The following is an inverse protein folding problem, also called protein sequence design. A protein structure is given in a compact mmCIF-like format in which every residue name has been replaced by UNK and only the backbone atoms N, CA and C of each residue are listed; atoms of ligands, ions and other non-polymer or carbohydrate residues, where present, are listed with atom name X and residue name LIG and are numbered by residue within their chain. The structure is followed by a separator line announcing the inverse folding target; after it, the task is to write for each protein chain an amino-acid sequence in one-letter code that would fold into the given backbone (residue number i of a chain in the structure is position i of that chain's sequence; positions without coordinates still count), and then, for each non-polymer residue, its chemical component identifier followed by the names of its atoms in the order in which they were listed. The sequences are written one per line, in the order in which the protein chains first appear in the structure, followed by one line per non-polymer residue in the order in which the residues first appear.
data_IF_046529073498
#
_entry.id   IF_046529073498
#
_cell.length_a   1.000
_cell.length_b   1.000
_cell.length_c   1.000
_cell.angle_alpha   90.00
_cell.angle_beta   90.00
_cell.angle_gamma   90.00
#
_symmetry.space_group_name_H-M   'P 1'
#
loop_
_entity.id
_entity.type
_entity.pdbx_description
1 polymer ?
#
# COMPACT_ATOMS: atom_id res chain seq x y z
N UNK A 1 -47.48 -32.97 67.13
CA UNK A 1 -47.64 -33.20 65.29
C UNK A 1 -46.79 -31.65 64.60
N UNK A 2 -45.58 -31.60 64.62
CA UNK A 2 -44.97 -30.69 63.54
C UNK A 2 -44.67 -31.19 62.26
N UNK A 3 -45.71 -30.75 61.48
CA UNK A 3 -45.15 -30.55 60.09
C UNK A 3 -43.73 -30.34 59.59
N UNK A 4 -42.47 -30.99 59.01
CA UNK A 4 -41.74 -30.37 58.67
C UNK A 4 -41.89 -29.93 57.07
N UNK A 5 -41.61 -28.80 56.15
CA UNK A 5 -41.70 -28.37 55.36
C UNK A 5 -40.42 -28.36 54.71
N UNK A 6 -40.11 -29.12 53.64
CA UNK A 6 -38.79 -28.98 52.99
C UNK A 6 -38.87 -27.45 52.98
N UNK A 7 -37.41 -26.50 52.84
CA UNK A 7 -36.39 -25.72 52.36
C UNK A 7 -36.66 -25.62 50.94
N UNK A 8 -37.20 -24.78 50.39
CA UNK A 8 -36.84 -24.94 48.68
C UNK A 8 -35.43 -23.80 48.73
N UNK A 9 -34.35 -24.49 48.06
CA UNK A 9 -33.17 -24.09 47.97
C UNK A 9 -33.47 -23.66 46.08
N UNK A 10 -33.29 -22.16 46.19
CA UNK A 10 -33.06 -21.84 44.96
C UNK A 10 -32.18 -22.01 44.21
N UNK A 11 -31.80 -22.67 43.25
CA UNK A 11 -30.89 -23.24 42.40
C UNK A 11 -31.13 -22.16 41.43
N UNK A 12 -30.65 -21.04 41.38
CA UNK A 12 -30.63 -20.00 40.23
C UNK A 12 -29.19 -20.88 39.54
N UNK A 13 -29.84 -21.78 38.36
CA UNK A 13 -28.87 -21.89 37.30
C UNK A 13 -28.10 -20.87 36.79
N UNK A 14 -26.88 -20.59 37.07
CA UNK A 14 -26.51 -19.32 36.01
C UNK A 14 -26.82 -19.99 34.62
N UNK A 15 -27.65 -18.88 33.82
CA UNK A 15 -27.46 -18.93 32.29
C UNK A 15 -26.40 -18.74 31.70
N UNK A 16 -25.38 -19.65 31.55
CA UNK A 16 -23.93 -19.88 30.72
C UNK A 16 -24.13 -19.41 29.32
N UNK A 17 -23.56 -18.62 29.28
CA UNK A 17 -23.71 -17.84 27.58
C UNK A 17 -23.69 -18.26 26.83
N UNK A 18 -24.55 -18.73 25.98
CA UNK A 18 -25.15 -19.30 24.69
C UNK A 18 -23.63 -19.20 23.62
N UNK A 19 -22.52 -20.29 23.55
CA UNK A 19 -21.70 -20.17 22.99
C UNK A 19 -22.01 -19.71 21.31
N UNK A 20 -21.85 -18.23 20.96
CA UNK A 20 -22.00 -18.03 19.90
C UNK A 20 -21.23 -18.69 18.51
N UNK A 21 -22.50 -19.62 17.75
CA UNK A 21 -21.57 -20.48 16.89
C UNK A 21 -20.42 -19.43 16.04
N UNK A 22 -19.47 -20.33 15.38
CA UNK A 22 -18.43 -19.76 14.87
C UNK A 22 -18.85 -19.22 13.58
N UNK A 23 -18.41 -17.98 13.46
CA UNK A 23 -18.40 -16.88 12.37
C UNK A 23 -18.11 -17.97 11.23
N UNK A 24 -18.82 -17.73 9.94
CA UNK A 24 -18.65 -17.98 8.60
C UNK A 24 -17.12 -17.03 8.14
N UNK A 25 -17.03 -17.55 7.13
CA UNK A 25 -15.32 -17.03 6.39
C UNK A 25 -16.19 -15.63 6.12
N UNK A 26 -17.11 -15.84 5.37
CA UNK A 26 -17.54 -14.13 4.64
C UNK A 26 -18.10 -13.26 5.99
N UNK A 27 -18.31 -13.70 7.07
CA UNK A 27 -18.71 -13.34 8.15
C UNK A 27 -17.39 -12.51 9.17
N UNK A 28 -16.76 -13.05 8.57
CA UNK A 28 -15.02 -12.77 9.35
C UNK A 28 -14.04 -11.70 8.27
N UNK A 29 -14.39 -11.67 6.98
CA UNK A 29 -14.43 -10.75 5.83
C UNK A 29 -14.72 -9.68 6.28
N UNK A 30 -16.17 -9.59 6.59
CA UNK A 30 -16.98 -8.30 6.74
C UNK A 30 -16.63 -7.40 7.60
N UNK A 31 -16.37 -8.51 8.76
CA UNK A 31 -15.57 -7.77 9.92
C UNK A 31 -14.53 -7.11 9.80
N UNK A 32 -13.60 -7.85 9.07
CA UNK A 32 -12.28 -7.27 8.57
C UNK A 32 -12.53 -5.81 7.75
N UNK A 33 -13.04 -5.87 7.21
CA UNK A 33 -13.32 -4.83 6.38
C UNK A 33 -13.88 -4.06 6.82
N UNK A 34 -14.88 -4.19 7.99
CA UNK A 34 -15.32 -3.19 9.06
C UNK A 34 -14.25 -2.57 9.52
N UNK A 35 -13.12 -3.15 10.50
CA UNK A 35 -12.33 -2.74 11.40
C UNK A 35 -11.29 -2.37 10.57
N UNK A 36 -11.42 -2.35 9.47
CA UNK A 36 -10.44 -1.49 8.52
C UNK A 36 -10.65 -0.15 8.14
N UNK A 37 -12.06 -0.23 8.21
CA UNK A 37 -12.56 0.87 7.48
C UNK A 37 -13.06 1.88 9.13
N UNK A 38 -12.69 1.87 9.75
CA UNK A 38 -12.25 2.05 11.02
C UNK A 38 -11.31 2.25 11.80
N UNK A 39 -10.22 1.68 11.27
CA UNK A 39 -9.09 1.78 11.23
C UNK A 39 -8.50 3.08 10.76
N UNK A 40 -8.78 3.39 9.17
CA UNK A 40 -8.68 4.04 8.15
C UNK A 40 -8.75 5.31 8.55
N UNK A 41 -9.91 5.87 9.50
CA UNK A 41 -10.52 6.65 9.76
C UNK A 41 -9.82 7.08 10.96
N UNK A 42 -9.75 6.85 11.75
CA UNK A 42 -8.66 6.93 12.76
C UNK A 42 -7.30 7.49 12.24
N UNK A 43 -6.61 6.64 11.50
CA UNK A 43 -5.21 7.08 10.70
C UNK A 43 -5.26 8.27 9.98
N UNK A 44 -6.57 8.42 9.42
CA UNK A 44 -6.57 9.54 8.69
C UNK A 44 -6.46 10.93 9.72
N UNK A 45 -7.44 11.07 10.45
CA UNK A 45 -7.76 11.93 11.43
C UNK A 45 -6.12 12.29 12.43
N UNK A 46 -5.21 11.37 12.38
CA UNK A 46 -4.34 11.49 13.30
C UNK A 46 -3.21 11.78 12.32
N UNK A 47 -3.46 11.65 10.69
CA UNK A 47 -2.39 12.04 10.12
C UNK A 47 -2.32 13.31 9.94
N UNK A 48 -3.57 13.61 9.57
CA UNK A 48 -4.25 15.41 9.56
C UNK A 48 -3.49 16.46 10.42
N UNK A 49 -3.78 15.80 11.85
CA UNK A 49 -3.37 16.79 12.79
C UNK A 49 -1.19 16.44 12.47
N UNK A 50 -0.73 15.36 12.88
CA UNK A 50 0.47 15.18 12.84
C UNK A 50 1.25 15.77 11.79
N UNK A 51 0.88 15.92 10.56
CA UNK A 51 1.18 16.07 9.45
C UNK A 51 1.51 17.84 9.23
N UNK A 52 0.63 18.87 10.15
CA UNK A 52 0.51 20.10 10.53
C UNK A 52 1.95 20.66 11.62
N UNK A 53 2.15 19.30 12.22
CA UNK A 53 3.68 20.06 13.55
C UNK A 53 4.70 20.05 12.55
N UNK A 54 5.53 20.47 13.87
CA UNK A 54 7.09 19.94 13.89
C UNK A 54 7.65 18.94 13.85
N UNK A 55 7.09 17.86 14.97
CA UNK A 55 7.45 16.62 14.99
C UNK A 55 6.85 15.41 13.30
N UNK A 56 6.37 16.14 12.55
CA UNK A 56 6.39 15.07 11.64
C UNK A 56 7.52 14.98 10.85
N UNK A 57 7.81 13.82 10.38
CA UNK A 57 8.80 13.31 9.48
C UNK A 57 8.91 14.45 8.00
N UNK A 58 9.72 14.81 7.99
CA UNK A 58 9.72 15.51 6.50
C UNK A 58 8.92 15.47 5.41
N UNK A 59 9.10 13.87 4.70
CA UNK A 59 8.46 13.14 3.91
C UNK A 59 6.94 13.56 3.81
N UNK A 60 6.28 13.42 5.22
CA UNK A 60 4.79 13.47 5.19
C UNK A 60 4.15 14.74 5.67
N UNK A 61 5.28 15.83 5.59
CA UNK A 61 4.80 17.01 5.77
C UNK A 61 3.21 17.52 4.59
N UNK A 62 2.63 17.63 5.37
CA UNK A 62 1.32 18.84 4.32
C UNK A 62 1.28 17.46 3.36
N UNK A 63 1.15 15.96 3.56
CA UNK A 63 0.58 14.88 2.89
C UNK A 63 -0.07 14.10 4.08
N UNK A 64 -1.45 13.96 4.10
CA UNK A 64 -1.87 13.02 5.36
C UNK A 64 -2.54 12.00 4.73
N UNK A 65 -2.36 11.76 3.89
CA UNK A 65 -2.86 10.79 3.08
C UNK A 65 -1.79 9.64 3.22
N UNK A 66 -0.43 10.19 2.24
CA UNK A 66 0.39 9.24 2.49
C UNK A 66 0.97 9.02 4.18
N UNK A 67 0.63 9.89 4.85
CA UNK A 67 1.14 9.53 6.24
C UNK A 67 0.19 8.72 6.99
N UNK A 68 -1.22 8.89 6.40
CA UNK A 68 -2.47 7.65 6.92
C UNK A 68 -2.17 5.91 6.30
N UNK A 69 -1.74 6.08 5.46
CA UNK A 69 -0.99 4.76 4.47
C UNK A 69 -0.16 4.21 5.13
N UNK A 70 0.91 4.80 5.75
CA UNK A 70 2.15 4.65 6.41
C UNK A 70 1.58 4.09 7.93
N UNK A 71 1.23 5.09 8.74
CA UNK A 71 0.05 4.11 9.68
C UNK A 71 -0.50 2.73 9.55
N UNK A 72 -1.31 2.97 8.90
CA UNK A 72 -2.70 1.69 8.51
C UNK A 72 -1.34 0.64 8.51
N UNK A 73 -0.12 0.81 7.58
CA UNK A 73 0.42 -0.32 6.93
C UNK A 73 1.13 -0.82 8.36
N UNK A 74 1.94 0.48 9.31
CA UNK A 74 2.36 0.20 10.54
C UNK A 74 1.92 -0.72 11.54
N UNK A 75 0.52 -0.15 11.76
CA UNK A 75 0.00 -0.90 12.89
C UNK A 75 -0.11 -1.88 12.64
N UNK A 76 -0.68 -2.78 11.15
CA UNK A 76 -0.60 -3.86 11.07
C UNK A 76 0.06 -4.81 11.53
N UNK A 77 1.70 -4.21 11.20
CA UNK A 77 3.14 -4.84 12.30
C UNK A 77 2.81 -4.50 13.20
N UNK A 78 2.88 -3.86 14.19
CA UNK A 78 2.44 -3.37 15.67
C UNK A 78 3.31 -2.23 16.06
N UNK A 79 3.25 -1.37 14.84
CA UNK A 79 3.86 0.27 15.65
C UNK A 79 2.70 0.58 15.82
N UNK A 80 3.05 2.01 16.99
CA UNK A 80 2.26 3.27 16.91
C UNK A 80 2.09 3.95 15.83
N UNK A 81 1.32 5.16 16.26
CA UNK A 81 1.05 5.91 14.87
C UNK A 81 2.34 6.18 14.55
N UNK A 82 3.09 7.35 15.55
CA UNK A 82 4.98 7.77 15.20
C UNK A 82 5.51 6.95 15.02
N UNK A 83 5.66 5.71 15.33
CA UNK A 83 6.58 4.29 15.06
C UNK A 83 6.17 4.29 13.64
N UNK A 84 5.41 4.52 12.88
CA UNK A 84 4.66 4.11 11.91
C UNK A 84 5.16 4.84 10.72
N UNK A 85 5.20 6.07 11.45
CA UNK A 85 5.66 7.15 10.64
C UNK A 85 6.91 7.71 10.03
N UNK A 86 7.86 6.76 11.22
CA UNK A 86 9.19 6.93 11.31
C UNK A 86 10.01 5.60 10.45
N UNK A 87 9.16 4.48 10.20
CA UNK A 87 9.34 2.99 10.04
C UNK A 87 9.16 2.90 8.64
N UNK A 88 8.09 3.84 7.94
CA UNK A 88 7.70 3.39 6.77
C UNK A 88 8.63 4.98 5.89
N UNK A 89 8.10 5.02 4.67
CA UNK A 89 8.57 6.12 3.51
C UNK A 89 7.95 5.64 2.03
N UNK A 90 7.42 6.56 1.63
CA UNK A 90 6.10 7.01 0.33
C UNK A 90 7.39 7.49 -1.23
N UNK A 91 7.63 6.24 -1.61
CA UNK A 91 7.99 7.39 -2.75
C UNK A 91 7.42 6.60 -4.15
N UNK A 92 6.77 7.99 -4.87
CA UNK A 92 6.89 7.24 -6.09
C UNK A 92 5.21 6.58 -5.74
N UNK A 93 3.88 7.04 -4.84
CA UNK A 93 3.11 5.91 -4.63
C UNK A 93 3.29 4.26 -4.49
N UNK A 94 4.82 4.33 -3.61
CA UNK A 94 4.84 3.18 -3.68
C UNK A 94 5.60 3.23 -2.11
N UNK A 95 4.97 2.44 -0.63
CA UNK A 95 5.29 2.35 0.27
C UNK A 95 6.70 1.33 0.27
N UNK A 96 7.45 1.61 0.96
CA UNK A 96 8.66 1.10 1.93
C UNK A 96 8.93 0.98 3.07
N UNK A 97 9.94 0.15 3.56
CA UNK A 97 10.20 0.02 4.99
C UNK A 97 11.76 0.47 5.28
N UNK A 98 12.20 1.39 5.98
CA UNK A 98 13.42 1.30 6.26
C UNK A 98 14.06 0.16 7.10
N UNK A 99 15.18 -0.08 6.75
CA UNK A 99 16.06 -1.13 7.00
C UNK A 99 16.35 -1.42 8.26
N UNK A 100 16.25 -0.62 9.13
CA UNK A 100 16.39 -0.66 10.82
C UNK A 100 14.86 -1.21 11.28
N UNK A 101 14.00 -0.49 10.64
CA UNK A 101 12.24 -1.32 10.93
C UNK A 101 11.95 -2.64 10.43
N UNK A 102 12.44 -2.91 9.14
CA UNK A 102 12.50 -4.48 8.74
C UNK A 102 13.19 -5.29 10.27
N UNK A 103 13.90 -5.27 10.71
CA UNK A 103 15.05 -5.83 11.79
C UNK A 103 13.94 -5.60 13.10
N UNK A 104 13.42 -4.73 13.58
CA UNK A 104 12.63 -4.37 14.51
C UNK A 104 11.42 -5.39 14.66
N UNK A 105 10.60 -5.69 13.17
CA UNK A 105 9.75 -6.76 13.04
C UNK A 105 9.57 -7.69 12.94
N UNK A 106 11.54 -8.46 12.77
CA UNK A 106 12.08 -9.83 12.47
C UNK A 106 12.32 -10.11 14.31
N UNK A 107 12.56 -9.27 14.97
CA UNK A 107 12.56 -9.12 16.34
C UNK A 107 11.43 -9.82 17.15
N UNK A 108 10.64 -8.51 16.81
CA UNK A 108 8.75 -8.70 17.65
C UNK A 108 8.42 -10.00 17.23
N UNK A 109 8.83 -10.89 16.15
CA UNK A 109 8.33 -11.85 15.35
C UNK A 109 9.42 -13.24 16.09
N UNK A 110 10.05 -13.00 16.49
CA UNK A 110 10.66 -13.66 17.98
C UNK A 110 12.29 -14.08 17.01
N UNK A 111 12.39 -13.56 15.78
CA UNK A 111 13.88 -13.44 15.63
C UNK A 111 15.12 -12.94 16.20
N UNK A 112 16.07 -13.79 15.93
CA UNK A 112 17.83 -12.90 16.83
C UNK A 112 17.93 -12.78 15.77
N UNK A 113 18.98 -11.33 15.88
CA UNK A 113 19.62 -10.46 14.58
C UNK A 113 20.78 -10.04 15.65
N UNK A 114 22.05 -9.86 15.08
CA UNK A 114 23.17 -9.21 15.33
C UNK A 114 23.92 -8.58 14.85
N UNK A 115 24.54 -8.07 15.01
CA UNK A 115 25.88 -7.48 13.86
C UNK A 115 27.31 -8.06 14.00
N UNK A 116 27.59 -9.18 13.10
CA UNK A 116 29.02 -9.82 13.59
C UNK A 116 30.21 -8.99 13.41
N UNK A 117 30.08 -8.11 12.14
CA UNK A 117 31.24 -7.39 11.46
C UNK A 117 30.64 -6.36 11.04
N UNK A 118 31.13 -5.14 10.86
CA UNK A 118 30.86 -3.98 10.27
C UNK A 118 32.36 -3.02 10.05
N UNK A 119 32.75 -2.91 8.76
CA UNK A 119 33.82 -2.32 8.36
C UNK A 119 33.63 -0.88 7.24
N UNK A 120 33.71 -0.12 6.32
CA UNK A 120 33.79 0.69 5.49
C UNK A 120 33.53 -0.44 4.15
N UNK A 121 34.37 -1.55 4.01
CA UNK A 121 34.39 -2.42 3.35
C UNK A 121 33.62 -3.42 2.90
N UNK A 122 33.12 -3.73 4.21
CA UNK A 122 32.14 -4.93 4.54
C UNK A 122 31.39 -4.99 5.60
N UNK A 123 29.74 -5.44 5.42
CA UNK A 123 29.50 -5.28 6.62
C UNK A 123 28.85 -6.80 6.64
N UNK A 124 28.38 -7.61 7.93
CA UNK A 124 28.06 -8.83 8.10
C UNK A 124 27.10 -8.78 9.06
N UNK A 125 25.79 -9.26 8.74
CA UNK A 125 24.95 -9.16 9.89
C UNK A 125 24.28 -10.59 10.28
N UNK A 126 24.02 -11.09 11.24
CA UNK A 126 23.35 -12.76 11.35
C UNK A 126 21.87 -12.50 12.31
N UNK A 127 21.44 -13.91 11.90
CA UNK A 127 20.06 -13.93 12.35
C UNK A 127 19.44 -15.25 12.39
N UNK A 128 18.91 -15.63 13.30
CA UNK A 128 17.86 -16.98 13.59
C UNK A 128 16.45 -17.12 13.77
N UNK A 129 15.63 -18.04 13.09
CA UNK A 129 14.18 -18.00 13.26
C UNK A 129 13.90 -18.65 14.56
N UNK A 130 12.42 -18.23 14.75
CA UNK A 130 12.25 -18.38 16.15
C UNK A 130 12.14 -19.81 16.13
N UNK A 131 12.75 -20.46 17.36
CA UNK A 131 12.81 -21.86 17.35
C UNK A 131 13.19 -23.05 16.45
N UNK A 132 14.69 -22.03 15.57
CA UNK A 132 15.50 -22.55 14.77
C UNK A 132 17.35 -21.93 15.26
N UNK A 133 17.77 -23.48 15.13
CA UNK A 133 19.15 -22.86 15.69
C UNK A 133 20.35 -22.80 14.67
N UNK A 134 19.46 -22.14 13.33
CA UNK A 134 19.96 -22.43 11.72
C UNK A 134 20.59 -20.84 11.98
N UNK A 135 21.44 -20.89 11.47
CA UNK A 135 21.99 -19.22 11.90
C UNK A 135 21.95 -18.91 10.44
N UNK A 136 21.20 -17.54 9.73
CA UNK A 136 21.02 -17.19 8.38
C UNK A 136 22.21 -16.09 8.77
N UNK A 137 23.66 -15.60 7.71
CA UNK A 137 24.35 -14.38 7.38
C UNK A 137 24.30 -13.85 6.04
N UNK A 138 24.28 -13.08 6.20
CA UNK A 138 24.12 -12.04 5.15
C UNK A 138 25.47 -10.95 5.14
N UNK A 139 26.12 -11.39 4.13
CA UNK A 139 27.39 -10.30 4.12
C UNK A 139 27.39 -9.41 2.83
N UNK A 140 27.71 -8.16 2.90
CA UNK A 140 27.47 -7.25 1.44
C UNK A 140 28.78 -6.30 1.74
N UNK A 141 29.81 -5.88 0.47
CA UNK A 141 30.99 -5.63 0.47
C UNK A 141 30.37 -4.79 -0.66
N UNK A 142 31.54 -3.40 -0.17
CA UNK A 142 31.22 -2.28 -1.24
C UNK A 142 31.60 -2.87 -2.87
N UNK A 143 32.10 -3.47 -3.35
CA UNK A 143 32.38 -4.41 -4.46
C UNK A 143 31.11 -5.47 -4.95
N UNK A 144 30.65 -5.28 -4.38
CA UNK A 144 28.81 -5.67 -4.64
C UNK A 144 28.03 -5.14 -4.59
N UNK A 145 28.19 -4.12 -4.16
CA UNK A 145 27.16 -2.98 -3.79
C UNK A 145 27.52 -2.15 -5.29
N UNK A 146 29.05 -2.14 -5.58
CA UNK A 146 29.46 -1.35 -7.11
C UNK A 146 28.82 -2.39 -8.43
N UNK A 147 28.89 -3.67 -8.18
CA UNK A 147 28.29 -4.44 -9.37
C UNK A 147 27.01 -4.73 -9.28
N UNK A 148 26.39 -3.95 -8.45
CA UNK A 148 24.42 -4.00 -8.26
C UNK A 148 24.34 -2.67 -8.92
N UNK A 149 25.15 -1.86 -8.96
CA UNK A 149 24.79 -0.26 -9.21
C UNK A 149 24.29 0.50 -7.69
N UNK A 150 24.30 0.20 -6.91
CA UNK A 150 24.28 1.31 -5.63
C UNK A 150 25.12 2.65 -5.30
N UNK A 151 26.38 2.37 -5.94
CA UNK A 151 26.95 2.96 -5.18
C UNK A 151 27.35 4.55 -6.50
N UNK A 152 26.30 4.48 -7.46
CA UNK A 152 25.11 5.71 -7.60
C UNK A 152 24.74 6.58 -6.82
N UNK A 153 24.52 6.07 -5.72
CA UNK A 153 24.07 6.91 -4.31
C UNK A 153 25.26 7.47 -3.34
N UNK A 154 25.20 8.60 -3.82
CA UNK A 154 26.53 9.48 -2.99
C UNK A 154 26.83 9.15 -1.45
N UNK A 155 25.58 8.41 -0.86
CA UNK A 155 25.66 8.07 0.79
C UNK A 155 26.92 6.73 0.35
N UNK A 156 27.02 5.84 0.16
CA UNK A 156 27.84 4.84 -0.10
C UNK A 156 29.45 5.60 -0.30
N UNK A 157 29.53 6.79 -0.77
CA UNK A 157 31.18 7.34 -0.16
C UNK A 157 31.28 8.42 0.87
N UNK A 158 29.82 8.47 1.22
CA UNK A 158 29.89 9.25 2.86
C UNK A 158 30.13 8.80 3.84
N UNK A 159 29.18 7.98 4.05
CA UNK A 159 28.55 7.08 4.91
C UNK A 159 28.42 5.50 4.71
N UNK A 160 29.89 4.33 4.22
CA UNK A 160 29.96 3.20 3.01
C UNK A 160 29.13 2.59 3.89
N UNK A 161 29.39 2.15 5.63
CA UNK A 161 29.42 1.31 6.52
C UNK A 161 27.55 1.51 6.90
N UNK A 162 27.05 2.69 7.19
CA UNK A 162 25.82 2.21 7.02
C UNK A 162 24.80 2.17 5.93
N UNK A 163 25.58 2.67 4.81
CA UNK A 163 24.53 1.76 3.50
C UNK A 163 25.02 0.15 3.32
N UNK A 164 26.06 -0.03 3.45
CA UNK A 164 25.77 -1.90 3.90
C UNK A 164 25.15 -2.89 4.88
N UNK A 165 25.30 -1.71 5.57
CA UNK A 165 24.45 -2.27 6.89
C UNK A 165 23.28 -2.46 6.76
N UNK A 166 22.48 -1.40 5.96
CA UNK A 166 20.91 -1.21 5.75
C UNK A 166 20.96 -2.17 4.98
N UNK A 167 21.60 -2.61 3.91
CA UNK A 167 21.91 -4.02 2.78
C UNK A 167 21.24 -4.93 2.89
N UNK A 168 22.38 -5.62 4.15
CA UNK A 168 22.71 -6.43 5.30
C UNK A 168 21.50 -6.84 6.06
N UNK A 169 20.55 -5.77 6.58
CA UNK A 169 19.59 -5.65 7.70
C UNK A 169 18.08 -5.80 6.78
N UNK A 170 17.98 -5.24 5.81
CA UNK A 170 17.23 -5.40 4.77
C UNK A 170 16.97 -7.11 4.36
N UNK A 171 18.26 -7.51 3.75
CA UNK A 171 17.72 -9.30 3.24
C UNK A 171 17.62 -9.76 4.22
N UNK A 172 18.67 -10.00 5.54
CA UNK A 172 18.52 -10.52 6.63
C UNK A 172 16.61 -10.85 6.58
N UNK A 173 16.60 -9.47 6.99
CA UNK A 173 14.83 -9.58 7.81
C UNK A 173 14.38 -10.54 7.08
N UNK A 174 14.20 -10.35 5.55
CA UNK A 174 13.24 -11.13 4.55
C UNK A 174 13.75 -12.75 4.48
N UNK A 175 14.55 -12.99 4.51
CA UNK A 175 15.29 -14.27 4.84
C UNK A 175 14.58 -14.79 5.86
N UNK A 176 14.83 -14.12 7.39
CA UNK A 176 14.15 -15.02 8.58
C UNK A 176 12.61 -14.82 8.97
N UNK A 177 12.22 -13.67 8.53
CA UNK A 177 11.12 -13.28 8.94
C UNK A 177 10.00 -12.69 7.21
N UNK A 178 10.23 -13.53 6.25
CA UNK A 178 9.35 -13.06 5.28
C UNK A 178 7.83 -13.19 4.85
N UNK A 179 7.21 -13.96 6.43
CA UNK A 179 5.53 -13.65 6.58
C UNK A 179 5.59 -12.76 7.16
N UNK A 180 6.65 -11.77 7.86
CA UNK A 180 6.32 -10.60 8.68
C UNK A 180 6.18 -9.42 7.47
N UNK A 181 6.57 -9.12 6.45
CA UNK A 181 7.41 -8.42 5.69
C UNK A 181 5.91 -8.27 4.87
N UNK A 182 5.88 -9.29 4.46
CA UNK A 182 4.87 -9.47 3.01
C UNK A 182 5.34 -8.48 1.76
N UNK A 183 6.45 -8.62 1.64
CA UNK A 183 7.03 -8.35 0.52
C UNK A 183 7.92 -6.75 0.31
N UNK A 184 7.90 -6.18 1.43
CA UNK A 184 7.83 -4.75 1.72
C UNK A 184 9.24 -4.63 1.09
N UNK A 185 9.52 -3.22 0.16
CA UNK A 185 10.79 -2.56 -0.28
C UNK A 185 11.40 -2.15 0.74
N UNK A 186 12.54 -2.24 0.84
CA UNK A 186 13.76 -1.38 1.65
C UNK A 186 14.04 -0.14 0.34
N UNK A 187 14.80 0.72 1.52
CA UNK A 187 15.03 2.03 0.87
C UNK A 187 16.46 2.18 -0.03
N UNK A 188 17.28 0.97 0.52
CA UNK A 188 18.55 0.15 0.14
C UNK A 188 17.96 -0.36 -1.69
N UNK A 189 16.91 -0.79 -2.30
CA UNK A 189 16.44 -1.31 -3.43
C UNK A 189 15.88 -0.10 -4.79
N UNK A 190 15.98 1.06 -5.13
CA UNK A 190 16.07 2.11 -5.79
C UNK A 190 15.35 1.73 -7.18
N UNK A 191 15.86 0.51 -7.60
CA UNK A 191 14.93 -0.41 -8.37
C UNK A 191 13.42 -0.86 -8.25
N UNK A 192 13.50 -1.11 -7.19
CA UNK A 192 12.04 -1.91 -6.95
C UNK A 192 11.12 -0.69 -6.96
N UNK A 193 11.59 0.70 -6.57
CA UNK A 193 10.59 1.78 -6.81
C UNK A 193 10.39 2.49 -8.34
N UNK A 194 11.14 2.20 -9.32
CA UNK A 194 11.38 2.63 -10.31
C UNK A 194 10.13 1.88 -11.01
N UNK A 195 9.53 2.47 -11.35
CA UNK A 195 8.06 1.69 -12.62
C UNK A 195 8.79 1.31 -13.72
N UNK A 196 8.57 -0.09 -13.44
CA UNK A 196 8.93 -0.97 -14.68
C UNK A 196 7.60 -0.62 -15.83
N UNK A 197 8.34 0.14 -17.05
CA UNK A 197 7.19 0.26 -17.92
C UNK A 197 7.20 -1.36 -18.69
N UNK A 198 6.27 -2.29 -18.16
CA UNK A 198 5.99 -3.16 -19.08
C UNK A 198 5.17 -3.52 -20.11
N UNK A 199 5.83 -3.31 -21.67
CA UNK A 199 5.62 -3.54 -22.49
C UNK A 199 4.67 -4.78 -22.92
N UNK A 200 3.68 -4.31 -22.57
CA UNK A 200 3.09 -6.34 -23.32
C UNK A 200 2.84 -6.13 -24.33
N UNK A 201 3.67 -6.66 -25.05
CA UNK A 201 3.30 -7.27 -26.33
C UNK A 201 2.23 -8.42 -26.41
N UNK A 202 1.26 -7.78 -26.48
CA UNK A 202 0.08 -9.03 -26.99
C UNK A 202 0.17 -9.86 -27.79
N UNK A 203 1.01 -10.98 -27.79
CA UNK A 203 1.13 -11.69 -28.61
C UNK A 203 -0.56 -12.09 -28.87
N UNK A 204 -1.27 -12.27 -30.23
CA UNK A 204 -2.45 -12.92 -30.79
C UNK A 204 -2.40 -13.84 -30.74
N UNK A 205 -3.20 -14.56 -29.58
CA UNK A 205 -3.39 -15.76 -29.22
C UNK A 205 -4.75 -15.68 -29.44
N UNK A 206 -5.07 -16.52 -31.05
CA UNK A 206 -6.49 -16.87 -31.96
C UNK A 206 -7.23 -17.81 -30.68
N UNK A 207 -8.20 -17.21 -30.97
CA UNK A 207 -9.50 -17.53 -29.90
C UNK A 207 -9.53 -18.80 -29.39
N UNK A 208 -9.42 -19.38 -28.35
CA UNK A 208 -10.55 -20.42 -27.36
C UNK A 208 -11.68 -19.81 -26.80
N UNK A 209 -12.42 -19.82 -27.19
CA UNK A 209 -13.89 -18.94 -26.89
C UNK A 209 -14.49 -20.36 -26.12
N UNK A 210 -14.72 -19.98 -24.83
CA UNK A 210 -15.63 -20.52 -23.88
C UNK A 210 -15.47 -19.92 -22.62
N UNK A 211 -14.63 -19.28 -22.07
CA UNK A 211 -14.95 -19.01 -20.09
C UNK A 211 -15.67 -17.86 -20.54
N UNK A 212 -15.34 -16.75 -21.59
CA UNK A 212 -15.97 -15.35 -21.01
C UNK A 212 -17.31 -15.30 -21.56
N UNK A 213 -17.50 -16.35 -22.64
CA UNK A 213 -18.71 -16.18 -23.17
C UNK A 213 -20.05 -16.64 -21.77
N UNK A 214 -19.37 -17.65 -21.35
CA UNK A 214 -20.08 -17.96 -20.37
C UNK A 214 -20.01 -17.20 -18.90
N UNK A 215 -18.77 -16.40 -18.78
CA UNK A 215 -19.13 -15.28 -17.64
C UNK A 215 -20.16 -13.97 -18.36
N UNK A 216 -20.63 -14.18 -19.76
CA UNK A 216 -20.94 -12.63 -19.83
C UNK A 216 -22.44 -13.21 -19.94
N UNK A 217 -23.26 -14.46 -20.10
CA UNK A 217 -24.24 -15.46 -20.31
C UNK A 217 -24.43 -15.19 -18.44
N UNK A 218 -23.66 -15.74 -17.17
CA UNK A 218 -24.00 -15.71 -16.37
C UNK A 218 -24.64 -14.18 -15.29
N UNK A 219 -23.94 -12.86 -16.25
CA UNK A 219 -23.92 -11.43 -15.97
C UNK A 219 -25.25 -10.92 -16.16
N UNK A 220 -25.81 -11.59 -17.28
CA UNK A 220 -26.95 -11.14 -17.90
C UNK A 220 -28.59 -11.72 -16.87
N UNK A 221 -28.47 -12.29 -15.94
CA UNK A 221 -29.24 -13.05 -15.08
C UNK A 221 -29.51 -12.29 -14.11
N UNK A 222 -29.38 -11.68 -13.53
CA UNK A 222 -28.90 -10.74 -11.71
C UNK A 222 -28.98 -8.66 -12.22
N UNK A 223 -29.75 -8.74 -13.45
CA UNK A 223 -29.37 -7.45 -13.68
C UNK A 223 -30.56 -6.46 -12.65
N UNK A 224 -30.27 -5.84 -11.44
CA UNK A 224 -31.17 -4.93 -10.73
C UNK A 224 -30.16 -3.69 -11.31
N UNK A 225 -30.49 -2.51 -11.11
CA UNK A 225 -30.11 -1.32 -11.69
C UNK A 225 -29.36 -0.67 -10.74
N UNK A 226 -27.69 -0.72 -10.87
CA UNK A 226 -27.05 0.24 -10.57
C UNK A 226 -26.83 1.62 -10.55
N UNK A 227 -26.42 2.72 -9.92
CA UNK A 227 -26.45 4.26 -9.71
C UNK A 227 -25.47 4.62 -10.81
N UNK A 228 -25.89 5.86 -11.17
CA UNK A 228 -25.18 6.71 -12.13
C UNK A 228 -23.72 7.22 -12.74
N UNK A 229 -22.86 6.44 -11.64
CA UNK A 229 -21.53 7.04 -11.74
C UNK A 229 -20.64 6.58 -12.83
N UNK A 230 -20.53 5.69 -13.39
CA UNK A 230 -19.71 5.29 -14.65
C UNK A 230 -19.84 5.74 -15.84
N UNK A 231 -20.66 6.66 -16.18
CA UNK A 231 -21.08 7.53 -17.65
C UNK A 231 -19.71 8.97 -17.55
N UNK A 232 -19.82 9.44 -16.71
CA UNK A 232 -18.32 10.69 -16.14
C UNK A 232 -16.98 10.38 -16.81
N UNK A 233 -16.42 9.44 -17.00
CA UNK A 233 -15.34 8.75 -17.17
C UNK A 233 -14.89 8.99 -18.54
N UNK A 234 -16.22 8.08 -19.20
CA UNK A 234 -16.19 7.82 -20.81
C UNK A 234 -16.43 8.97 -21.62
N UNK A 235 -17.43 10.22 -21.14
CA UNK A 235 -17.22 11.71 -21.62
C UNK A 235 -16.18 12.28 -21.05
N UNK A 236 -15.64 12.29 -20.56
CA UNK A 236 -14.12 13.00 -20.08
C UNK A 236 -13.07 12.75 -20.86
N UNK A 237 -12.83 11.72 -20.91
CA UNK A 237 -11.88 11.06 -21.81
C UNK A 237 -12.49 10.93 -23.45
N UNK A 238 -13.53 11.03 -24.31
CA UNK A 238 -14.14 11.76 -25.18
C UNK A 238 -13.86 12.74 -25.44
N UNK A 239 -13.47 14.11 -24.57
CA UNK A 239 -13.57 15.29 -24.82
C UNK A 239 -11.76 15.43 -25.32
N UNK A 240 -12.06 14.77 -24.25
CA UNK A 240 -10.14 15.22 -24.10
C UNK A 240 -9.25 14.12 -25.98
N UNK A 241 -9.44 13.53 -25.90
CA UNK A 241 -9.49 12.82 -27.28
C UNK A 241 -9.73 13.88 -28.36
N UNK A 242 -11.17 14.34 -28.39
CA UNK A 242 -11.48 14.94 -29.56
C UNK A 242 -10.55 16.53 -29.63
N UNK A 243 -9.99 17.15 -28.81
CA UNK A 243 -9.21 18.17 -28.44
C UNK A 243 -7.96 17.68 -28.93
N UNK A 244 -7.36 16.81 -28.28
CA UNK A 244 -6.34 16.07 -28.66
C UNK A 244 -5.76 16.23 -30.26
N UNK A 245 -6.90 15.83 -30.78
CA UNK A 245 -6.86 15.53 -32.54
C UNK A 245 -7.48 16.51 -33.08
N UNK A 246 -7.68 17.47 -32.46
CA UNK A 246 -8.51 19.38 -33.37
C UNK A 246 -7.60 19.23 -34.27
N UNK A 247 -8.11 19.68 -35.56
CA UNK A 247 -7.12 19.80 -36.74
C UNK A 247 -6.80 21.38 -36.76
N UNK A 248 -7.79 22.54 -36.44
CA UNK A 248 -7.38 23.27 -36.07
C UNK A 248 -8.15 24.48 -34.90
N UNK A 249 -7.53 25.54 -34.38
CA UNK A 249 -8.48 26.40 -33.33
C UNK A 249 -10.21 26.77 -33.25
N UNK A 250 -10.72 26.96 -34.75
CA UNK A 250 -12.36 27.06 -34.45
C UNK A 250 -12.62 25.94 -34.10
N UNK A 251 -12.16 24.43 -34.47
CA UNK A 251 -12.61 23.28 -33.66
C UNK A 251 -12.31 22.79 -32.72
N UNK A 252 -11.50 23.87 -31.56
CA UNK A 252 -11.18 23.52 -30.36
C UNK A 252 -12.12 24.52 -29.47
N UNK A 253 -12.75 25.90 -30.18
CA UNK A 253 -13.69 26.66 -29.32
C UNK A 253 -14.83 26.07 -29.81
N UNK A 254 -15.46 25.49 -30.68
CA UNK A 254 -16.42 24.34 -30.94
C UNK A 254 -16.98 23.27 -29.47
N UNK A 255 -15.60 22.43 -29.57
CA UNK A 255 -15.96 21.61 -28.56
C UNK A 255 -16.06 22.18 -27.20
N UNK A 256 -14.96 23.01 -27.21
CA UNK A 256 -15.42 23.73 -25.65
C UNK A 256 -16.53 24.75 -25.33
N UNK A 257 -17.61 25.10 -26.39
CA UNK A 257 -18.99 25.74 -26.16
C UNK A 257 -20.01 24.78 -26.03
N UNK A 258 -19.61 23.45 -26.27
CA UNK A 258 -20.52 22.30 -25.97
C UNK A 258 -21.27 22.64 -24.55
N UNK A 259 -22.63 21.77 -24.50
CA UNK A 259 -23.27 21.78 -22.89
C UNK A 259 -22.66 20.47 -22.13
N UNK A 260 -21.91 19.68 -22.89
CA UNK A 260 -21.19 18.47 -22.00
C UNK A 260 -20.36 18.98 -21.48
N UNK A 261 -19.42 19.47 -22.01
CA UNK A 261 -17.68 20.36 -21.37
C UNK A 261 -18.37 21.29 -20.66
N UNK A 262 -19.30 22.07 -20.18
CA UNK A 262 -20.20 22.96 -19.62
C UNK A 262 -20.31 22.51 -17.87
N UNK A 263 -21.05 21.36 -18.12
CA UNK A 263 -21.95 20.98 -17.17
C UNK A 263 -20.64 19.85 -16.49
N UNK A 264 -19.28 19.93 -16.78
CA UNK A 264 -18.60 19.29 -16.39
C UNK A 264 -17.87 19.94 -14.60
N UNK A 265 -17.80 18.74 -13.39
CA UNK A 265 -16.96 19.19 -12.42
C UNK A 265 -15.69 20.34 -12.51
N UNK A 266 -15.33 20.69 -11.32
CA UNK A 266 -14.29 22.00 -11.56
C UNK A 266 -13.18 21.38 -11.53
N UNK A 267 -12.42 20.13 -11.54
CA UNK A 267 -11.30 18.92 -11.61
C UNK A 267 -11.40 18.76 -12.97
N UNK A 268 -12.41 18.79 -13.52
CA UNK A 268 -12.88 17.60 -15.17
C UNK A 268 -12.68 18.80 -15.75
N UNK A 269 -13.29 20.10 -15.82
CA UNK A 269 -13.45 21.29 -16.25
C UNK A 269 -11.79 21.61 -16.38
N UNK A 270 -10.76 21.90 -15.37
CA UNK A 270 -10.16 22.42 -15.42
C UNK A 270 -8.38 21.91 -15.96
N UNK A 271 -8.91 19.85 -16.48
CA UNK A 271 -8.02 18.86 -17.36
C UNK A 271 -8.20 19.34 -18.62
N UNK A 272 -9.45 19.63 -19.12
CA UNK A 272 -10.17 20.01 -20.37
C UNK A 272 -9.65 21.39 -20.50
N UNK A 273 -9.85 22.67 -19.86
CA UNK A 273 -9.60 23.79 -20.66
C UNK A 273 -7.48 23.64 -20.30
N UNK A 274 -7.19 23.04 -19.29
CA UNK A 274 -5.33 22.90 -19.97
C UNK A 274 -5.10 21.90 -20.74
N UNK A 275 -5.74 21.48 -21.39
CA UNK A 275 -6.12 20.47 -22.88
C UNK A 275 -6.20 21.03 -24.17
N UNK A 276 -7.13 22.24 -24.03
CA UNK A 276 -7.55 23.14 -24.66
C UNK A 276 -6.26 23.94 -25.32
N UNK A 277 -6.11 24.59 -24.16
CA UNK A 277 -4.87 25.69 -24.53
C UNK A 277 -3.75 25.19 -24.80
N UNK A 278 -3.21 23.95 -24.06
CA UNK A 278 -2.05 23.67 -25.06
C UNK A 278 -1.83 23.01 -26.30
N UNK A 279 -3.28 22.54 -26.79
CA UNK A 279 -3.39 22.34 -27.96
C UNK A 279 -3.81 23.41 -28.70
N UNK A 280 -4.12 24.44 -28.74
CA UNK A 280 -4.07 25.97 -29.24
C UNK A 280 -2.97 26.66 -29.43
N UNK A 281 -2.17 26.50 -28.24
CA UNK A 281 -0.64 27.06 -28.70
C UNK A 281 0.52 26.40 -29.82
N UNK A 282 -0.06 24.24 -29.76
CA UNK A 282 0.55 23.96 -31.05
C UNK A 282 -0.26 23.91 -32.38
N UNK A 283 -1.14 24.73 -32.44
CA UNK A 283 -1.65 25.23 -33.60
C UNK A 283 -1.02 26.64 -34.46
N UNK A 284 0.01 26.40 -34.39
CA UNK A 284 0.31 27.92 -35.55
C UNK A 284 -0.45 28.16 -36.66
#
# INVERSE_FOLDING_TARGET
MTTNLPAYTNDAGGIEPIATAPKTLMQKGVEKLRQHAELKQMAFDYADFITQTGACPTIYKGKPLDAAAAIIRGTALGFDPDGALEAFFVIQGKTGMYARAMIAVAENVGCRVWEEEATDDSVTWCGTRPGDDKVERVTWTMKLAETAGYTKNQKYKTNPREMLRAKCQAELARIIAPGALMGLVSEAEPDALTPVKATATRTDRKQAGGARAALSAAAQQTAQPEPQDAVVDDVLSSILAEIQDAPDRPTITEIMARDEVKSLDGDDHDQVSSAANTRWQNLA
#
